data_IF_707189216469
#
_entry.id   IF_707189216469
#
_cell.length_a   1.000
_cell.length_b   1.000
_cell.length_c   1.000
_cell.angle_alpha   90.00
_cell.angle_beta   90.00
_cell.angle_gamma   90.00
#
_symmetry.space_group_name_H-M   'P 1'
#
loop_
_entity.id
_entity.type
_entity.pdbx_description
1 polymer ?
#
# COMPACT_ATOMS: atom_id res chain seq x y z
N UNK A 1 -26.48 9.47 -12.55
CA UNK A 1 -25.22 9.79 -12.58
C UNK A 1 -24.73 9.73 -11.27
N UNK A 2 -23.51 8.88 -11.27
CA UNK A 2 -22.97 8.39 -9.94
C UNK A 2 -22.22 9.71 -9.24
N UNK A 3 -22.35 9.57 -8.59
CA UNK A 3 -21.51 10.86 -7.64
C UNK A 3 -20.02 10.29 -7.23
N UNK A 4 -18.94 10.65 -8.05
CA UNK A 4 -17.74 11.05 -7.51
C UNK A 4 -17.31 10.77 -6.23
N UNK A 5 -17.38 9.41 -5.58
CA UNK A 5 -16.93 9.59 -4.11
C UNK A 5 -15.07 9.25 -4.09
N UNK A 6 -14.79 9.91 -4.94
CA UNK A 6 -13.57 9.36 -4.84
C UNK A 6 -12.57 11.17 -4.27
N UNK A 7 -11.67 11.16 -4.17
CA UNK A 7 -10.37 12.18 -4.05
C UNK A 7 -10.22 12.94 -5.09
N UNK A 8 -10.51 14.10 -5.09
CA UNK A 8 -10.12 15.18 -6.30
C UNK A 8 -8.59 15.28 -6.75
N UNK A 9 -8.11 14.86 -5.68
CA UNK A 9 -6.75 15.22 -5.62
C UNK A 9 -5.68 13.95 -5.58
N UNK A 10 -4.36 14.08 -6.27
CA UNK A 10 -3.58 12.19 -6.14
C UNK A 10 -2.30 12.90 -5.82
N UNK A 11 -1.61 12.08 -5.09
CA UNK A 11 -0.06 12.46 -4.58
C UNK A 11 0.63 12.08 -6.06
N UNK A 12 1.58 13.26 -6.40
CA UNK A 12 2.26 13.18 -7.46
C UNK A 12 3.45 12.29 -7.38
N UNK A 13 4.03 11.39 -8.46
CA UNK A 13 5.26 11.01 -8.43
C UNK A 13 6.58 11.74 -8.10
N UNK A 14 7.13 11.02 -6.69
CA UNK A 14 8.17 12.14 -6.13
C UNK A 14 9.80 11.18 -6.17
N UNK A 15 9.43 9.94 -6.91
CA UNK A 15 10.68 8.89 -7.07
C UNK A 15 10.22 7.93 -6.92
N UNK A 16 10.96 6.45 -7.30
CA UNK A 16 10.71 5.41 -6.94
C UNK A 16 10.48 4.78 -5.85
N UNK A 17 11.71 5.31 -5.02
CA UNK A 17 12.27 4.80 -3.62
C UNK A 17 10.65 5.85 -2.70
N UNK A 18 10.47 6.64 -3.48
CA UNK A 18 9.31 7.42 -2.70
C UNK A 18 7.98 7.40 -2.83
N UNK A 19 7.58 7.16 -3.96
CA UNK A 19 6.49 6.78 -4.16
C UNK A 19 5.47 4.64 -4.18
N UNK A 20 6.95 3.83 -4.10
CA UNK A 20 6.84 2.24 -4.04
C UNK A 20 5.70 2.04 -2.84
N UNK A 21 5.91 2.84 -1.79
CA UNK A 21 4.87 2.79 -0.45
C UNK A 21 4.00 3.75 -0.03
N UNK A 22 4.18 4.24 -0.77
CA UNK A 22 2.86 5.94 -0.59
C UNK A 22 1.45 4.93 -0.39
N UNK A 23 1.01 4.02 -1.48
CA UNK A 23 0.04 3.28 -1.04
C UNK A 23 -0.27 2.96 0.38
N UNK A 24 0.13 2.61 1.01
CA UNK A 24 0.03 1.67 2.28
C UNK A 24 0.45 2.61 3.35
N UNK A 25 0.55 3.78 3.25
CA UNK A 25 0.17 4.97 4.06
C UNK A 25 -1.42 5.80 3.92
N UNK A 26 -1.70 5.96 2.86
CA UNK A 26 -2.66 6.77 2.22
C UNK A 26 -3.85 5.86 1.84
N UNK A 27 -4.02 4.62 1.00
CA UNK A 27 -4.98 3.97 0.57
C UNK A 27 -5.87 3.62 1.53
N UNK A 28 -5.08 3.36 2.89
CA UNK A 28 -6.67 2.92 4.07
C UNK A 28 -7.60 4.35 4.31
N UNK A 29 -7.06 5.50 3.89
CA UNK A 29 -7.78 7.07 4.03
C UNK A 29 -8.44 7.36 2.44
N UNK A 30 -9.00 6.11 1.97
CA UNK A 30 -9.48 6.62 0.18
C UNK A 30 -8.62 6.83 -0.61
N UNK A 31 -7.58 7.70 -0.71
CA UNK A 31 -6.30 8.44 -1.46
C UNK A 31 -6.00 7.63 -2.59
N UNK A 32 -6.05 8.23 -3.43
CA UNK A 32 -5.46 7.29 -4.76
C UNK A 32 -4.13 8.03 -4.59
N UNK A 33 -3.23 6.56 -5.00
CA UNK A 33 -1.43 7.27 -5.37
C UNK A 33 -1.37 5.94 -6.19
N UNK A 34 0.04 6.31 -6.18
CA UNK A 34 0.60 5.48 -7.54
C UNK A 34 2.02 4.44 -6.98
N UNK A 35 1.86 4.00 -7.43
CA UNK A 35 3.39 2.60 -7.87
C UNK A 35 4.22 2.29 -8.37
N UNK A 36 5.65 2.68 -8.04
CA UNK A 36 6.64 2.23 -9.80
C UNK A 36 6.76 1.19 -9.57
N UNK A 37 6.70 0.43 -10.31
CA UNK A 37 6.93 -0.96 -10.94
C UNK A 37 8.23 -1.10 -11.47
N UNK A 38 8.90 0.09 -11.67
CA UNK A 38 10.43 -0.17 -12.28
C UNK A 38 11.37 -1.16 -11.99
N UNK A 39 11.36 -0.97 -10.52
CA UNK A 39 12.40 -2.00 -10.10
C UNK A 39 12.10 -2.95 -9.18
N UNK A 40 11.89 -4.52 -9.88
CA UNK A 40 11.65 -4.98 -9.08
C UNK A 40 12.07 -5.68 -8.06
N UNK A 41 13.88 -5.29 -7.87
CA UNK A 41 14.79 -5.83 -6.76
C UNK A 41 14.38 -4.74 -5.93
N UNK A 42 14.35 -3.45 -5.98
CA UNK A 42 13.91 -2.68 -5.20
C UNK A 42 12.11 -3.07 -4.23
N UNK A 43 10.89 -3.31 -5.41
CA UNK A 43 9.90 -3.75 -4.60
C UNK A 43 10.54 -4.90 -3.45
N UNK A 44 11.26 -5.84 -4.21
CA UNK A 44 11.71 -6.91 -3.06
C UNK A 44 12.61 -6.30 -1.14
N UNK A 45 12.71 -5.56 -1.74
CA UNK A 45 13.93 -5.17 -0.14
C UNK A 45 12.60 -4.50 0.45
N UNK A 46 11.75 -3.57 -0.63
CA UNK A 46 10.60 -2.77 0.33
C UNK A 46 9.60 -3.87 0.80
N UNK A 47 9.36 -5.18 0.07
CA UNK A 47 8.23 -6.18 0.17
C UNK A 47 9.13 -6.94 1.86
N UNK A 48 10.38 -7.67 1.89
CA UNK A 48 11.05 -7.69 2.93
C UNK A 48 10.75 -6.85 4.16
N UNK A 49 11.11 -5.36 4.04
CA UNK A 49 10.86 -4.53 5.08
C UNK A 49 9.35 -4.63 5.71
N UNK A 50 8.62 -4.43 4.63
CA UNK A 50 6.80 -4.11 5.21
C UNK A 50 6.49 -6.37 5.56
N UNK A 51 6.56 -6.84 5.21
CA UNK A 51 6.60 -8.13 5.53
C UNK A 51 6.68 -8.70 7.11
N UNK A 52 8.15 -8.55 7.29
CA UNK A 52 8.87 -8.37 8.39
C UNK A 52 7.99 -7.31 9.51
N UNK A 53 7.77 -6.31 9.47
CA UNK A 53 6.66 -4.89 9.95
C UNK A 53 5.60 -5.78 10.34
N UNK A 54 4.58 -6.23 9.96
CA UNK A 54 3.71 -6.46 9.76
C UNK A 54 3.21 -7.99 10.02
N UNK A 55 4.37 -8.41 10.32
CA UNK A 55 4.42 -10.31 10.91
C UNK A 55 3.94 -11.06 10.28
N UNK A 56 4.06 -11.06 8.21
CA UNK A 56 3.83 -11.57 7.15
C UNK A 56 4.73 -12.57 6.74
N UNK A 57 4.20 -13.58 6.03
CA UNK A 57 5.11 -14.66 5.31
C UNK A 57 6.01 -14.01 4.36
N UNK A 58 7.17 -14.13 4.77
CA UNK A 58 7.87 -13.66 3.50
C UNK A 58 8.92 -15.18 3.35
N UNK A 59 9.27 -15.49 1.72
CA UNK A 59 10.02 -16.27 1.31
C UNK A 59 10.72 -15.38 0.00
N UNK A 60 12.08 -14.90 -0.05
CA UNK A 60 12.87 -14.42 -0.83
C UNK A 60 12.81 -15.16 -1.84
N UNK A 61 12.43 -14.07 -3.35
CA UNK A 61 12.34 -14.68 -5.04
C UNK A 61 13.91 -14.09 -5.34
N UNK A 62 14.53 -15.15 -5.59
CA UNK A 62 16.22 -14.92 -6.36
C UNK A 62 16.29 -14.21 -7.41
N UNK A 63 17.33 -13.30 -7.62
CA UNK A 63 17.15 -12.65 -8.80
C UNK A 63 17.45 -13.65 -10.21
N UNK A 64 17.94 -14.87 -10.39
CA UNK A 64 17.78 -15.81 -10.93
C UNK A 64 16.47 -16.79 -11.00
N UNK A 65 15.36 -16.49 -10.39
CA UNK A 65 13.82 -16.88 -10.32
C UNK A 65 13.60 -17.07 -11.83
N UNK A 66 12.81 -17.93 -12.74
CA UNK A 66 12.14 -17.91 -13.48
C UNK A 66 10.92 -16.77 -13.53
N UNK A 67 10.60 -16.32 -14.20
CA UNK A 67 9.74 -15.06 -14.51
C UNK A 67 9.83 -13.81 -13.03
N UNK A 68 10.89 -13.86 -12.55
CA UNK A 68 11.46 -13.18 -11.31
C UNK A 68 10.84 -11.91 -10.72
N UNK A 69 10.68 -11.02 -12.31
CA UNK A 69 10.53 -9.91 -11.95
C UNK A 69 8.98 -9.78 -11.93
N UNK A 70 8.22 -10.71 -12.52
CA UNK A 70 6.59 -10.88 -12.24
C UNK A 70 6.48 -11.31 -11.09
N UNK A 71 7.09 -12.70 -10.32
CA UNK A 71 6.80 -13.04 -9.08
C UNK A 71 6.90 -11.64 -7.97
N UNK A 72 8.45 -11.16 -7.93
CA UNK A 72 8.36 -10.00 -7.40
C UNK A 72 7.25 -8.86 -6.87
N UNK A 73 7.00 -8.42 -8.25
CA UNK A 73 5.67 -7.36 -8.16
C UNK A 73 4.71 -7.87 -7.84
N UNK A 74 3.99 -9.14 -7.95
CA UNK A 74 3.28 -9.66 -7.60
C UNK A 74 3.12 -9.59 -6.03
N UNK A 75 4.02 -10.22 -5.91
CA UNK A 75 4.23 -10.46 -4.13
C UNK A 75 4.08 -9.67 -4.02
N UNK A 76 5.22 -8.37 -4.13
CA UNK A 76 4.77 -6.94 -3.43
C UNK A 76 3.39 -6.35 -3.27
N UNK A 77 2.72 -5.95 -4.23
CA UNK A 77 1.83 -5.99 -5.14
C UNK A 77 0.51 -6.34 -3.53
N UNK A 78 0.48 -8.17 -3.27
CA UNK A 78 0.09 -8.62 -2.32
C UNK A 78 0.28 -8.45 -1.06
N UNK A 79 1.26 -7.99 -0.23
CA UNK A 79 1.69 -7.41 0.88
C UNK A 79 1.11 -5.90 0.88
N UNK A 80 0.99 -5.15 -0.34
CA UNK A 80 0.73 -4.08 -0.20
C UNK A 80 -1.15 -4.40 0.04
N UNK A 81 -1.39 -4.67 -0.80
CA UNK A 81 -3.07 -5.30 -0.45
C UNK A 81 -3.67 -5.80 1.04
N UNK A 82 -2.69 -6.65 1.30
CA UNK A 82 -2.83 -7.31 2.52
C UNK A 82 -2.82 -5.88 4.05
N UNK A 83 -1.73 -5.37 4.08
CA UNK A 83 -1.43 -4.06 4.58
C UNK A 83 -3.07 -2.85 4.90
N UNK A 84 -2.82 -2.46 3.61
CA UNK A 84 -3.98 -1.33 3.22
C UNK A 84 -5.21 -2.14 3.90
N UNK A 85 -5.81 -3.44 3.35
CA UNK A 85 -6.66 -3.88 4.05
C UNK A 85 -6.53 -4.19 5.67
N UNK A 86 -5.96 -4.51 6.70
CA UNK A 86 -5.77 -4.65 7.37
C UNK A 86 -6.15 -3.46 8.26
N UNK A 87 -5.37 -2.28 7.23
CA UNK A 87 -5.50 -1.00 7.99
C UNK A 87 -6.87 -0.23 8.09
N UNK A 88 -7.69 -0.55 6.60
CA UNK A 88 -8.99 -0.49 6.87
C UNK A 88 -9.90 -0.75 7.56
N UNK A 89 -9.69 -1.95 7.60
CA UNK A 89 -10.67 -2.79 9.34
C UNK A 89 -10.09 -2.45 10.32
N UNK A 90 -9.02 -1.99 10.71
CA UNK A 90 -8.74 -0.58 12.05
C UNK A 90 -9.33 0.34 12.20
N UNK A 91 -9.72 0.99 11.09
CA UNK A 91 -10.12 2.33 10.80
C UNK A 91 -11.88 2.21 10.91
N UNK A 92 -12.22 0.90 10.20
CA UNK A 92 -14.11 0.48 10.34
C UNK A 92 -13.86 0.45 11.91
N UNK A 93 -13.12 -0.56 12.55
CA UNK A 93 -13.43 -0.78 13.83
C UNK A 93 -12.76 0.42 15.07
N UNK A 94 -12.84 1.67 14.91
CA UNK A 94 -12.63 2.52 15.45
C UNK A 94 -13.94 3.56 16.05
N UNK A 95 -13.93 4.11 17.36
CA UNK A 95 -14.96 4.76 17.72
C UNK A 95 -15.17 5.57 17.00
N UNK A 96 -16.97 6.40 16.87
CA UNK A 96 -17.14 7.96 16.14
C UNK A 96 -17.19 8.55 17.19
N UNK A 97 -17.09 10.03 16.52
CA UNK A 97 -17.25 11.24 17.46
C UNK A 97 -16.04 11.64 18.45
N UNK A 98 -14.69 10.50 17.75
CA UNK A 98 -13.60 10.69 19.23
C UNK A 98 -12.40 11.23 17.68
N UNK A 99 -11.81 11.88 18.04
CA UNK A 99 -10.26 12.48 17.00
C UNK A 99 -9.33 10.70 17.06
N UNK A 100 -9.42 10.54 15.84
CA UNK A 100 -8.40 9.25 15.60
C UNK A 100 -8.49 8.98 13.62
N UNK A 101 -8.39 8.07 13.10
CA UNK A 101 -8.27 8.25 11.70
C UNK A 101 -9.93 7.64 11.20
N UNK A 102 -10.60 6.81 11.81
CA UNK A 102 -12.29 6.98 11.30
C UNK A 102 -12.09 8.69 11.08
N UNK A 103 -12.46 9.27 11.87
CA UNK A 103 -12.75 10.70 11.95
C UNK A 103 -12.07 11.26 10.89
N UNK A 104 -10.57 11.46 10.72
CA UNK A 104 -10.05 11.77 9.71
C UNK A 104 -10.35 11.33 8.55
N UNK A 105 -10.90 10.09 7.90
CA UNK A 105 -11.13 9.36 7.12
C UNK A 105 -12.57 10.35 6.33
N UNK A 106 -13.54 10.47 7.13
CA UNK A 106 -14.89 11.24 6.79
C UNK A 106 -14.75 12.76 6.65
N UNK A 107 -13.65 13.23 8.04
CA UNK A 107 -13.19 14.63 6.93
C UNK A 107 -12.27 15.50 6.33
N UNK A 108 -11.93 14.62 5.57
CA UNK A 108 -11.09 14.58 4.04
C UNK A 108 -12.32 14.24 2.99
#
# INVERSE_FOLDING_TARGET
MLKDYYHKFHIPVMGTGFSVDTPIKVAPLGITSVISIVDDLLLEKIRRYYAQKFNLEYRSIPRTAEDGRAKRITAYLEVVKEIVSRKFEEIKNQPFFVSNDKARYFEL
#
